data_IF_357184623813
#
_entry.id   IF_357184623813
#
_cell.length_a   1.000
_cell.length_b   1.000
_cell.length_c   1.000
_cell.angle_alpha   90.00
_cell.angle_beta   90.00
_cell.angle_gamma   90.00
#
_symmetry.space_group_name_H-M   'P 1'
#
loop_
_entity.id
_entity.type
_entity.pdbx_description
1 polymer ?
#
# COMPACT_ATOMS: atom_id res chain seq x y z
N UNK A 1 -20.00 -21.93 24.47
CA UNK A 1 -18.48 -21.46 24.15
C UNK A 1 -18.00 -22.39 23.09
N UNK A 2 -17.23 -21.84 21.84
CA UNK A 2 -16.82 -22.43 20.46
C UNK A 2 -15.47 -22.15 21.27
N UNK A 3 -14.32 -22.94 21.41
CA UNK A 3 -13.03 -22.75 21.58
C UNK A 3 -12.34 -21.94 20.44
N UNK A 4 -11.83 -20.84 20.49
CA UNK A 4 -11.07 -20.10 20.01
C UNK A 4 -10.20 -21.19 18.90
N UNK A 5 -9.94 -22.06 18.57
CA UNK A 5 -9.14 -22.01 17.55
C UNK A 5 -8.09 -21.48 16.72
N UNK A 6 -6.97 -20.54 17.25
CA UNK A 6 -6.31 -19.65 16.57
C UNK A 6 -5.46 -20.50 15.37
N UNK A 7 -6.08 -19.77 14.35
CA UNK A 7 -5.80 -20.28 12.95
C UNK A 7 -3.76 -20.02 13.03
N UNK A 8 -3.10 -20.80 12.26
CA UNK A 8 -1.92 -20.30 11.65
C UNK A 8 -1.72 -19.56 10.86
N UNK A 9 -2.93 -18.27 10.60
CA UNK A 9 -2.77 -17.31 9.60
C UNK A 9 -3.15 -16.26 11.34
N UNK A 10 -3.88 -16.57 12.47
CA UNK A 10 -4.01 -15.32 13.40
C UNK A 10 -2.50 -15.33 14.23
N UNK A 11 -2.09 -16.85 14.55
CA UNK A 11 -0.88 -17.09 15.12
C UNK A 11 1.37 -16.15 14.39
N UNK A 12 0.98 -16.98 13.25
CA UNK A 12 2.03 -16.61 12.44
C UNK A 12 1.81 -16.60 11.13
N UNK A 13 1.14 -15.19 10.60
CA UNK A 13 1.36 -14.83 9.35
C UNK A 13 2.55 -15.16 8.48
N UNK A 14 3.57 -14.91 8.66
CA UNK A 14 4.40 -15.46 7.88
C UNK A 14 4.57 -16.61 7.16
N UNK A 15 4.71 -17.49 8.38
CA UNK A 15 4.37 -18.87 8.57
C UNK A 15 3.49 -19.40 7.13
N UNK A 16 2.61 -18.86 7.75
CA UNK A 16 0.82 -19.29 7.25
C UNK A 16 0.69 -18.89 5.32
N UNK A 17 1.68 -17.74 5.41
CA UNK A 17 2.14 -17.52 3.85
C UNK A 17 2.96 -18.21 3.18
N UNK A 18 3.94 -19.01 3.70
CA UNK A 18 4.77 -19.99 3.45
C UNK A 18 4.00 -21.34 3.04
N UNK A 19 3.74 -21.26 3.87
CA UNK A 19 2.84 -22.70 3.66
C UNK A 19 1.65 -22.51 2.47
N UNK A 20 1.01 -21.19 2.37
CA UNK A 20 -0.41 -21.40 1.57
C UNK A 20 0.55 -21.27 0.17
N UNK A 21 1.91 -20.47 0.07
CA UNK A 21 2.81 -20.40 -1.35
C UNK A 21 2.58 -21.80 -1.75
N UNK A 22 3.26 -22.67 -0.82
CA UNK A 22 3.56 -24.00 -0.92
C UNK A 22 2.34 -25.12 -1.58
N UNK A 23 1.40 -24.78 -0.78
CA UNK A 23 -0.11 -25.72 -1.34
C UNK A 23 0.08 -25.23 -2.55
N UNK A 24 -0.19 -23.63 -3.14
CA UNK A 24 -0.63 -23.25 -4.61
C UNK A 24 0.41 -23.84 -5.42
N UNK A 25 1.79 -24.18 -5.34
CA UNK A 25 2.72 -24.70 -5.85
C UNK A 25 2.42 -25.99 -6.63
N UNK A 26 2.26 -26.91 -5.15
CA UNK A 26 1.66 -28.49 -5.44
C UNK A 26 0.21 -28.37 -5.75
N UNK A 27 -0.15 -27.53 -5.90
CA UNK A 27 -1.74 -27.67 -6.50
C UNK A 27 -2.80 -28.11 -5.38
N UNK A 28 -2.69 -28.53 -4.10
CA UNK A 28 -3.07 -29.01 -3.22
C UNK A 28 -4.51 -27.31 -3.05
N UNK A 29 -5.36 -27.34 -4.26
CA UNK A 29 -6.38 -26.26 -3.60
C UNK A 29 -7.36 -27.35 -2.45
N UNK A 30 -7.28 -28.05 -2.09
CA UNK A 30 -8.53 -28.17 -0.84
C UNK A 30 -7.98 -28.19 0.36
N UNK A 31 -6.85 -27.66 0.69
CA UNK A 31 -6.09 -27.59 1.66
C UNK A 31 -5.92 -25.85 1.69
N UNK A 32 -6.18 -25.01 1.17
CA UNK A 32 -6.10 -23.87 1.07
C UNK A 32 -7.36 -23.17 2.04
N UNK A 33 -6.73 -22.50 2.72
CA UNK A 33 -7.89 -21.64 3.67
C UNK A 33 -8.08 -20.19 2.49
N UNK A 34 -9.18 -20.19 1.63
CA UNK A 34 -9.55 -19.22 0.42
C UNK A 34 -10.19 -18.20 0.83
N UNK A 35 -10.64 -18.35 2.32
CA UNK A 35 -11.09 -16.84 2.48
C UNK A 35 -10.15 -15.76 3.09
N UNK A 36 -9.05 -16.56 4.42
CA UNK A 36 -8.03 -15.91 4.61
C UNK A 36 -7.07 -15.64 3.32
N UNK A 37 -6.91 -16.29 2.48
CA UNK A 37 -6.14 -15.95 1.29
C UNK A 37 -6.46 -14.87 0.32
N UNK A 38 -7.97 -14.93 -0.17
CA UNK A 38 -9.01 -13.93 -0.56
C UNK A 38 -8.51 -12.67 0.27
N UNK A 39 -9.25 -12.54 1.53
CA UNK A 39 -8.76 -11.36 2.11
C UNK A 39 -7.19 -10.45 2.39
N UNK A 40 -6.06 -11.38 2.13
CA UNK A 40 -4.61 -10.92 1.91
C UNK A 40 -4.33 -10.44 0.44
N UNK A 41 -4.89 -10.86 -0.40
CA UNK A 41 -5.02 -10.69 -1.91
C UNK A 41 -5.75 -9.33 -1.99
N UNK A 42 -6.84 -9.12 -1.33
CA UNK A 42 -7.38 -7.98 -1.00
C UNK A 42 -6.99 -6.86 -0.49
N UNK A 43 -5.92 -7.42 0.92
CA UNK A 43 -5.36 -6.38 1.75
C UNK A 43 -3.67 -5.91 1.43
N UNK A 44 -3.43 -6.74 0.13
CA UNK A 44 -2.26 -5.55 -0.40
C UNK A 44 -2.76 -4.98 -1.99
N UNK A 45 -4.26 -5.21 -1.99
CA UNK A 45 -4.26 -4.00 -3.10
C UNK A 45 -4.54 -2.80 -2.46
N UNK A 46 -5.15 -2.98 -0.88
CA UNK A 46 -5.02 -1.72 0.50
C UNK A 46 -4.48 -1.32 0.30
N UNK A 47 -3.27 -1.84 0.73
CA UNK A 47 -1.79 -1.36 1.09
C UNK A 47 -1.34 -0.32 0.41
N UNK A 48 -1.09 -0.70 -1.42
CA UNK A 48 -0.81 -0.17 -2.32
C UNK A 48 -1.25 1.49 -2.74
N UNK A 49 -3.03 1.04 -2.31
CA UNK A 49 -3.33 2.70 -2.61
C UNK A 49 -3.62 3.24 -1.14
N UNK A 50 -3.28 2.39 0.00
CA UNK A 50 -2.98 3.77 0.57
C UNK A 50 -0.91 4.71 0.97
N UNK A 51 -0.20 3.56 0.51
CA UNK A 51 0.92 4.19 0.01
C UNK A 51 1.02 5.05 -1.04
N UNK A 52 0.17 5.13 -2.56
CA UNK A 52 -0.15 5.95 -2.79
C UNK A 52 -0.54 7.37 -2.50
N UNK A 53 -1.78 7.53 -1.34
CA UNK A 53 -2.46 8.87 -0.92
C UNK A 53 -1.16 9.50 0.32
N UNK A 54 -0.36 8.29 0.82
CA UNK A 54 0.64 8.67 1.76
C UNK A 54 1.32 9.56 1.01
N UNK A 55 1.75 8.69 0.16
CA UNK A 55 2.68 10.07 -0.86
C UNK A 55 2.19 11.21 -1.76
N UNK A 56 1.09 11.13 -1.51
CA UNK A 56 0.41 12.32 -2.61
C UNK A 56 0.44 13.58 -1.44
N UNK A 57 -0.26 12.96 0.01
CA UNK A 57 -0.47 14.19 0.84
C UNK A 57 0.82 14.57 1.02
N UNK A 58 2.30 14.10 1.00
CA UNK A 58 3.39 14.82 1.83
C UNK A 58 3.79 15.63 0.26
N UNK A 59 3.87 14.63 -0.85
CA UNK A 59 3.61 15.85 -1.99
C UNK A 59 3.23 16.93 -2.07
N UNK A 60 2.01 16.94 -2.07
CA UNK A 60 0.85 18.30 -1.88
C UNK A 60 1.51 19.34 -1.30
N UNK A 61 1.78 18.47 0.35
CA UNK A 61 2.08 19.43 1.09
C UNK A 61 3.62 20.22 1.24
N UNK A 62 4.29 19.73 0.84
CA UNK A 62 5.19 20.25 0.27
C UNK A 62 5.49 20.92 -0.55
N UNK A 63 5.00 20.74 -1.64
CA UNK A 63 4.38 21.63 -2.80
C UNK A 63 3.72 22.98 -2.25
N UNK A 64 2.51 23.06 -1.62
CA UNK A 64 2.24 24.00 -1.02
C UNK A 64 3.04 24.67 0.12
N UNK A 65 3.97 24.45 0.79
CA UNK A 65 4.71 24.68 1.63
C UNK A 65 6.10 25.57 0.74
N UNK A 66 6.67 25.26 -0.36
CA UNK A 66 7.23 25.45 -1.33
C UNK A 66 6.97 26.64 -1.99
N UNK A 67 5.69 26.34 -2.60
CA UNK A 67 4.92 27.85 -3.35
C UNK A 67 5.03 28.88 -2.19
N UNK A 68 4.39 29.00 -1.68
CA UNK A 68 3.81 29.86 0.03
C UNK A 68 4.67 30.24 1.06
N UNK A 69 5.28 29.58 1.06
CA UNK A 69 6.65 30.13 2.25
C UNK A 69 8.10 29.62 1.56
N UNK A 70 8.60 30.75 0.36
CA UNK A 70 9.65 30.87 0.14
C UNK A 70 10.87 30.89 0.81
N UNK A 71 10.66 31.79 2.16
CA UNK A 71 11.68 31.73 3.03
C UNK A 71 11.98 30.93 3.90
N UNK A 72 11.17 29.81 3.96
CA UNK A 72 11.08 28.74 4.62
C UNK A 72 11.74 27.55 3.91
N UNK A 73 11.95 27.57 2.57
CA UNK A 73 12.36 26.73 1.53
C UNK A 73 13.76 26.55 2.13
N UNK A 74 13.84 24.25 2.56
CA UNK A 74 14.94 24.01 3.00
C UNK A 74 15.03 22.81 2.28
N UNK A 75 16.57 22.35 1.89
CA UNK A 75 17.09 20.80 0.88
C UNK A 75 15.94 19.74 1.82
N UNK A 76 15.58 19.97 3.35
CA UNK A 76 14.83 18.74 3.12
C UNK A 76 13.67 18.54 2.29
N UNK A 77 13.05 19.89 2.28
CA UNK A 77 11.70 19.99 1.68
C UNK A 77 11.47 19.57 0.34
N UNK A 78 12.58 20.10 -0.29
CA UNK A 78 12.77 19.52 -1.78
C UNK A 78 13.35 18.40 -1.78
N UNK A 79 14.17 17.32 -1.34
CA UNK A 79 14.49 16.27 -1.16
C UNK A 79 12.95 15.46 -0.82
N UNK A 80 11.78 15.28 0.11
CA UNK A 80 10.77 15.20 0.44
C UNK A 80 10.02 15.04 -1.16
N UNK A 81 9.89 16.12 -1.65
CA UNK A 81 8.92 16.54 -2.70
C UNK A 81 9.91 16.16 -3.86
N UNK A 82 10.92 15.61 -4.50
CA UNK A 82 11.68 14.75 -5.05
C UNK A 82 11.10 13.27 -4.93
N UNK A 83 11.67 12.88 -3.38
CA UNK A 83 11.32 11.50 -3.31
C UNK A 83 9.85 11.22 -3.75
N UNK A 84 8.90 12.06 -2.52
CA UNK A 84 7.55 11.51 -2.85
C UNK A 84 7.03 11.42 -4.30
N UNK A 85 8.04 12.05 -5.61
CA UNK A 85 7.58 12.37 -6.33
C UNK A 85 7.86 11.38 -7.36
N UNK A 86 9.21 10.64 -7.14
CA UNK A 86 10.02 9.51 -7.65
C UNK A 86 9.30 8.42 -7.41
N UNK A 87 8.80 8.09 -6.05
CA UNK A 87 7.88 6.89 -5.30
C UNK A 87 6.45 6.62 -5.83
N UNK A 88 5.95 7.86 -6.70
CA UNK A 88 4.91 7.80 -7.22
C UNK A 88 4.46 7.49 -8.19
N UNK A 89 6.02 7.64 -9.40
CA UNK A 89 6.51 6.99 -10.54
C UNK A 89 6.03 5.55 -10.74
N UNK A 90 7.40 5.05 -9.54
CA UNK A 90 7.77 3.89 -8.84
C UNK A 90 6.19 3.34 -9.21
N UNK A 91 5.51 3.53 -8.31
CA UNK A 91 3.90 2.53 -8.06
C UNK A 91 3.18 2.71 -9.32
N UNK A 92 3.16 4.06 -10.07
CA UNK A 92 2.21 3.71 -11.22
C UNK A 92 3.08 2.72 -12.56
N UNK A 93 4.56 2.41 -12.18
CA UNK A 93 5.08 2.01 -12.89
C UNK A 93 4.52 0.35 -12.72
N UNK A 94 4.57 -0.28 -11.44
CA UNK A 94 5.01 -1.18 -11.17
C UNK A 94 3.25 -1.67 -10.87
N UNK A 95 1.91 -1.24 -10.98
CA UNK A 95 0.75 -0.77 -11.04
C UNK A 95 -0.09 -0.05 -11.83
N UNK A 96 -0.23 -0.17 -12.83
CA UNK A 96 -1.05 1.37 -13.58
C UNK A 96 -2.21 1.48 -13.63
N UNK A 97 -3.07 0.40 -12.55
CA UNK A 97 -4.31 0.47 -12.24
C UNK A 97 -4.27 1.65 -11.33
N UNK A 98 -3.19 2.00 -10.30
CA UNK A 98 -3.11 3.02 -9.53
C UNK A 98 -3.44 4.74 -9.87
N UNK A 99 -3.50 5.05 -11.35
CA UNK A 99 -3.30 5.94 -11.84
C UNK A 99 -4.71 6.53 -11.94
N UNK A 100 -5.71 5.43 -12.16
CA UNK A 100 -7.40 5.59 -11.92
C UNK A 100 -7.86 6.22 -10.40
N UNK A 101 -7.17 4.95 -9.65
CA UNK A 101 -6.93 5.58 -8.40
C UNK A 101 -6.71 6.64 -7.90
N UNK A 102 -5.38 7.26 -8.38
CA UNK A 102 -5.12 9.23 -7.99
C UNK A 102 -5.95 9.81 -8.34
N UNK A 103 -6.93 9.68 -9.98
CA UNK A 103 -7.87 10.70 -10.26
C UNK A 103 -8.53 10.65 -9.04
N UNK A 104 -9.30 9.67 -8.84
CA UNK A 104 -10.56 9.41 -7.87
C UNK A 104 -10.07 10.46 -6.39
N UNK A 105 -8.59 10.13 -5.99
CA UNK A 105 -8.07 10.63 -4.68
C UNK A 105 -7.63 11.81 -4.39
N UNK A 106 -6.99 12.22 -5.61
CA UNK A 106 -6.45 13.37 -5.42
C UNK A 106 -7.44 14.63 -4.52
N UNK A 107 -8.17 15.09 -4.54
CA UNK A 107 -8.84 15.95 -4.38
C UNK A 107 -9.13 15.49 -2.69
N UNK A 108 -9.68 14.39 -2.02
CA UNK A 108 -9.64 13.97 -0.92
C UNK A 108 -7.93 14.61 -0.47
N UNK A 109 -7.00 14.32 -1.04
CA UNK A 109 -5.51 14.45 -0.46
C UNK A 109 -5.21 15.64 -0.73
N UNK A 110 -5.72 16.80 -1.45
CA UNK A 110 -5.43 18.00 -1.63
C UNK A 110 -6.12 18.87 -0.31
N UNK A 111 -7.25 18.51 0.05
CA UNK A 111 -8.04 18.99 1.62
C UNK A 111 -7.40 18.52 2.62
#
# INVERSE_FOLDING_TARGET
MSSTDMSLYDLDLVAWCDRTGQLIREGRWSEIDRDNLAEEIEALGRSERRALRSLLRVLLMHHLKWEFQPEKRTRSWEMSIRNSARELRELFEDSPSLRRYFEDCFERCYQ
#
